data_IF_339218383987
#
_entry.id   IF_339218383987
#
_cell.length_a   1.000
_cell.length_b   1.000
_cell.length_c   1.000
_cell.angle_alpha   90.00
_cell.angle_beta   90.00
_cell.angle_gamma   90.00
#
_symmetry.space_group_name_H-M   'P 1'
#
loop_
_entity.id
_entity.type
_entity.pdbx_description
1 polymer ?
#
# COMPACT_ATOMS: atom_id res chain seq x y z
N UNK A 1 -6.47 -23.60 11.57
CA UNK A 1 -6.55 -22.34 10.98
C UNK A 1 -6.94 -21.29 11.75
N UNK A 2 -5.74 -20.03 12.04
CA UNK A 2 -6.01 -19.30 13.29
C UNK A 2 -6.82 -17.85 12.77
N UNK A 3 -6.78 -17.46 11.14
CA UNK A 3 -7.64 -16.91 10.62
C UNK A 3 -8.49 -17.17 9.68
N UNK A 4 -9.89 -17.18 9.35
CA UNK A 4 -10.90 -17.49 8.67
C UNK A 4 -10.70 -15.75 7.56
N UNK A 5 -10.08 -16.13 6.34
CA UNK A 5 -10.31 -14.97 5.40
C UNK A 5 -11.43 -14.84 5.08
N UNK A 6 -11.92 -15.40 4.75
CA UNK A 6 -13.21 -15.23 4.10
C UNK A 6 -14.34 -14.74 4.95
N UNK A 7 -13.74 -15.15 6.18
CA UNK A 7 -15.25 -14.06 7.13
C UNK A 7 -14.47 -12.73 7.52
N UNK A 8 -13.39 -12.79 7.46
CA UNK A 8 -12.43 -11.12 7.95
C UNK A 8 -12.90 -10.36 6.70
N UNK A 9 -12.74 -10.66 5.19
CA UNK A 9 -13.48 -10.27 4.26
C UNK A 9 -14.77 -9.80 3.97
N UNK A 10 -16.08 -10.53 4.61
CA UNK A 10 -16.53 -10.01 5.18
C UNK A 10 -17.16 -9.26 6.09
N UNK A 11 -16.28 -9.51 6.98
CA UNK A 11 -16.58 -8.30 7.81
C UNK A 11 -15.75 -6.75 7.21
N UNK A 12 -14.87 -6.97 6.92
CA UNK A 12 -14.49 -5.59 6.07
C UNK A 12 -15.18 -5.30 5.45
N UNK A 13 -16.14 -5.76 4.58
CA UNK A 13 -16.98 -5.38 3.17
C UNK A 13 -17.67 -4.87 4.22
N UNK A 14 -18.60 -4.91 5.43
CA UNK A 14 -19.39 -4.23 6.50
C UNK A 14 -19.00 -3.85 6.82
N UNK A 15 -17.89 -3.54 7.18
CA UNK A 15 -16.90 -1.91 7.77
C UNK A 15 -17.05 -0.81 6.52
N UNK A 16 -16.74 -1.30 5.35
CA UNK A 16 -16.35 -0.34 4.21
C UNK A 16 -17.76 0.15 3.61
N UNK A 17 -19.53 -0.51 3.97
CA UNK A 17 -20.83 -0.07 3.82
C UNK A 17 -21.11 0.97 4.60
N UNK A 18 -20.48 1.27 5.70
CA UNK A 18 -20.06 2.49 6.56
C UNK A 18 -20.55 3.82 5.42
N UNK A 19 -19.89 3.52 4.45
CA UNK A 19 -18.84 4.62 3.67
C UNK A 19 -20.05 4.84 2.36
N UNK A 20 -19.13 6.09 1.59
CA UNK A 20 -20.41 6.29 0.67
C UNK A 20 -19.44 5.40 -0.43
N UNK A 21 -19.90 4.27 -0.79
CA UNK A 21 -19.09 3.26 -1.77
C UNK A 21 -19.47 3.77 -3.56
N UNK A 22 -20.41 5.09 -3.57
CA UNK A 22 -21.04 5.64 -5.15
C UNK A 22 -19.95 6.36 -5.28
N UNK A 23 -18.69 6.79 -4.59
CA UNK A 23 -17.84 7.46 -4.32
C UNK A 23 -16.31 6.66 -5.04
N UNK A 24 -16.07 7.61 -6.22
CA UNK A 24 -15.14 6.44 -6.96
C UNK A 24 -13.71 5.94 -6.51
N UNK A 25 -12.92 7.43 -5.30
CA UNK A 25 -12.04 7.18 -4.61
C UNK A 25 -11.84 6.17 -3.49
N UNK A 26 -13.13 5.91 -2.44
CA UNK A 26 -13.80 5.01 -1.56
C UNK A 26 -13.66 3.91 -2.04
N UNK A 27 -14.52 3.49 -3.09
CA UNK A 27 -14.76 2.06 -3.91
C UNK A 27 -13.35 1.49 -4.44
N UNK A 28 -12.12 2.23 -4.72
CA UNK A 28 -11.19 2.35 -5.76
C UNK A 28 -10.34 1.88 -4.35
N UNK A 29 -10.29 2.21 -3.02
CA UNK A 29 -9.63 2.30 -1.92
C UNK A 29 -10.19 1.07 -1.49
N UNK A 30 -11.23 0.32 -1.18
CA UNK A 30 -11.94 -1.29 -0.98
C UNK A 30 -11.54 -2.18 -1.47
N UNK A 31 -11.72 -2.11 -3.20
CA UNK A 31 -10.60 -2.78 -4.27
C UNK A 31 -9.46 -2.87 -4.05
N UNK A 32 -8.57 -2.54 -3.50
CA UNK A 32 -7.33 -2.14 -3.74
C UNK A 32 -6.54 -2.63 -1.96
N UNK A 33 -7.58 -2.93 -1.00
CA UNK A 33 -7.23 -3.76 -0.05
C UNK A 33 -7.66 -4.91 -0.55
N UNK A 34 -8.62 -5.25 -1.32
CA UNK A 34 -8.64 -6.87 -1.42
C UNK A 34 -7.61 -7.27 -2.37
N UNK A 35 -7.27 -6.45 -3.63
CA UNK A 35 -5.62 -6.97 -3.99
C UNK A 35 -4.79 -6.99 -3.55
N UNK A 36 -4.11 -6.03 -2.35
CA UNK A 36 -3.23 -5.79 -1.30
C UNK A 36 -3.66 -7.48 -0.67
N UNK A 37 -4.81 -8.04 0.40
CA UNK A 37 -4.78 -9.17 0.65
C UNK A 37 -4.12 -10.15 -0.19
N UNK A 38 -4.67 -10.47 -1.56
CA UNK A 38 -4.27 -11.09 -2.52
C UNK A 38 -2.53 -11.34 -2.52
N UNK A 39 -2.21 -10.61 -3.03
CA UNK A 39 -0.89 -10.28 -3.26
C UNK A 39 0.13 -10.32 -1.77
N UNK A 40 -0.30 -10.02 -0.83
CA UNK A 40 0.33 -10.45 0.51
C UNK A 40 0.14 -11.72 0.81
N UNK A 41 -0.45 -12.84 0.27
CA UNK A 41 -0.83 -13.98 0.57
C UNK A 41 -0.18 -14.62 -0.25
N UNK A 42 0.04 -14.47 -1.64
CA UNK A 42 0.77 -15.11 -2.94
C UNK A 42 2.24 -14.51 -2.19
N UNK A 43 3.01 -13.36 -1.64
CA UNK A 43 4.51 -13.17 -1.50
C UNK A 43 4.28 -14.29 -0.28
N UNK A 44 3.55 -14.25 0.67
CA UNK A 44 3.68 -15.61 1.65
C UNK A 44 4.15 -16.74 1.01
N UNK A 45 3.28 -17.17 0.72
CA UNK A 45 3.11 -18.80 -0.22
C UNK A 45 4.47 -18.71 -1.00
N UNK A 46 4.94 -17.68 -1.57
CA UNK A 46 6.51 -17.92 -1.89
C UNK A 46 7.32 -18.14 -2.07
N UNK A 47 7.64 -16.92 -0.51
CA UNK A 47 8.41 -17.20 0.80
C UNK A 47 8.42 -18.50 1.35
N UNK A 48 7.55 -19.57 1.10
CA UNK A 48 7.44 -20.84 1.63
C UNK A 48 7.21 -20.70 3.82
N UNK A 49 6.24 -19.85 3.84
CA UNK A 49 5.94 -19.03 5.38
C UNK A 49 5.32 -20.41 5.70
N UNK A 50 4.40 -20.43 7.00
CA UNK A 50 3.54 -21.64 7.45
C UNK A 50 2.40 -20.81 7.35
N UNK A 51 1.40 -21.99 7.00
CA UNK A 51 -0.25 -21.67 6.97
C UNK A 51 -0.71 -20.57 7.62
N UNK A 52 -0.45 -20.66 8.93
CA UNK A 52 -1.26 -19.31 9.77
C UNK A 52 -0.27 -18.08 9.50
N UNK A 53 1.33 -17.98 8.99
CA UNK A 53 1.62 -16.89 8.44
C UNK A 53 1.33 -16.55 7.16
N UNK A 54 1.03 -17.19 6.30
CA UNK A 54 0.41 -17.19 5.14
C UNK A 54 -0.80 -16.36 5.26
N UNK A 55 -1.96 -16.76 6.10
CA UNK A 55 -3.06 -16.29 6.87
C UNK A 55 -2.96 -14.37 7.62
N UNK A 56 -2.34 -14.80 8.05
CA UNK A 56 -1.57 -13.25 8.80
C UNK A 56 -1.07 -12.24 7.75
N UNK A 57 -0.33 -12.51 6.87
CA UNK A 57 -0.15 -11.66 5.87
C UNK A 57 -1.30 -11.21 4.73
N UNK A 58 -2.18 -12.54 4.94
CA UNK A 58 -3.14 -11.87 4.10
C UNK A 58 -4.84 -10.62 4.63
N UNK A 59 -4.52 -10.96 6.04
CA UNK A 59 -5.28 -10.22 7.44
C UNK A 59 -4.34 -9.21 6.92
N UNK A 60 -3.07 -8.61 7.13
CA UNK A 60 -2.66 -7.34 7.15
C UNK A 60 -2.68 -6.64 6.17
N UNK A 61 -2.64 -7.11 4.70
CA UNK A 61 -2.67 -6.94 3.56
C UNK A 61 -4.53 -6.61 3.62
N UNK A 62 -5.41 -7.00 4.05
CA UNK A 62 -6.65 -6.80 3.63
C UNK A 62 -7.14 -5.39 4.51
N UNK A 63 -6.26 -5.16 5.82
CA UNK A 63 -6.42 -4.15 6.80
C UNK A 63 -5.44 -2.85 6.76
N UNK A 64 -4.47 -3.23 5.75
CA UNK A 64 -3.42 -1.89 5.99
C UNK A 64 -4.13 -0.79 6.06
N UNK A 65 -4.61 -0.37 4.96
CA UNK A 65 -5.59 0.94 4.66
C UNK A 65 -6.95 1.13 5.51
N UNK A 66 -6.83 0.27 6.31
CA UNK A 66 -8.96 0.47 7.24
C UNK A 66 -9.20 1.71 7.40
N UNK A 67 -8.05 2.78 7.59
CA UNK A 67 -8.25 4.61 8.14
C UNK A 67 -8.42 5.35 6.86
N UNK A 68 -7.93 4.62 5.66
CA UNK A 68 -8.61 5.35 4.94
C UNK A 68 -9.91 5.46 4.44
N UNK A 69 -10.74 4.85 4.49
CA UNK A 69 -12.08 5.24 4.91
C UNK A 69 -12.53 6.39 5.21
N UNK A 70 -12.01 6.36 6.73
CA UNK A 70 -12.21 7.35 7.56
C UNK A 70 -11.94 8.95 6.94
N UNK A 71 -10.78 8.67 6.56
CA UNK A 71 -9.90 9.61 6.27
C UNK A 71 -10.28 10.66 5.00
N UNK A 72 -10.73 9.27 3.95
CA UNK A 72 -11.39 10.50 2.41
C UNK A 72 -12.83 10.94 3.18
N UNK A 73 -13.61 10.44 3.64
CA UNK A 73 -14.91 10.89 4.32
C UNK A 73 -14.87 12.20 4.85
N UNK A 74 -13.52 12.34 5.80
CA UNK A 74 -13.81 13.24 6.63
C UNK A 74 -12.93 14.82 6.41
N UNK A 75 -11.78 14.36 4.86
CA UNK A 75 -11.02 15.50 4.70
C UNK A 75 -10.81 15.16 3.22
N UNK A 76 -11.25 14.50 2.35
CA UNK A 76 -11.42 14.39 1.18
C UNK A 76 -10.01 14.43 0.42
N UNK A 77 -9.49 13.80 1.13
CA UNK A 77 -8.06 13.55 1.17
C UNK A 77 -6.87 12.24 1.27
N UNK A 78 -6.60 11.78 0.46
CA UNK A 78 -5.41 10.47 1.18
C UNK A 78 -3.94 11.16 1.18
N UNK A 79 -3.95 12.52 1.63
CA UNK A 79 -2.79 13.14 1.83
C UNK A 79 -2.56 13.21 3.57
N UNK A 80 -1.81 11.84 4.29
CA UNK A 80 -1.48 12.21 5.50
C UNK A 80 -1.47 13.80 5.96
N UNK A 81 -0.55 14.28 5.73
CA UNK A 81 0.09 15.98 5.66
C UNK A 81 -0.82 16.99 6.04
N UNK A 82 -2.75 16.60 5.46
CA UNK A 82 -3.66 17.39 5.42
C UNK A 82 -4.84 16.52 6.21
N UNK A 83 -4.41 15.57 6.88
CA UNK A 83 -5.45 14.60 7.85
C UNK A 83 -4.68 14.52 9.20
N UNK A 84 -4.79 12.98 8.96
CA UNK A 84 -4.08 12.22 10.25
C UNK A 84 -3.04 11.02 9.04
N UNK A 85 -2.29 10.64 10.09
CA UNK A 85 -1.03 9.28 9.85
C UNK A 85 -2.05 8.43 9.39
N UNK A 86 -2.34 7.68 8.34
CA UNK A 86 -3.46 6.60 8.24
C UNK A 86 -3.31 4.81 8.69
N UNK A 87 -1.75 4.80 9.36
CA UNK A 87 -1.07 3.74 9.67
C UNK A 87 -1.25 3.70 11.51
N UNK A 88 -1.01 5.04 11.86
CA UNK A 88 -1.35 4.74 13.09
C UNK A 88 -3.07 4.86 13.35
N UNK A 89 -3.91 5.62 12.80
CA UNK A 89 -5.28 5.61 13.07
C UNK A 89 -5.82 4.31 12.36
N UNK A 90 -5.05 3.56 11.51
CA UNK A 90 -5.82 1.83 11.11
C UNK A 90 -5.61 1.50 12.74
N UNK A 91 -4.35 1.86 13.25
CA UNK A 91 -4.30 0.66 14.70
C UNK A 91 -5.10 1.40 15.89
N UNK A 92 -5.50 2.32 15.67
CA UNK A 92 -6.15 3.13 16.34
C UNK A 92 -8.15 2.70 16.26
N UNK A 93 -8.38 2.52 15.02
CA UNK A 93 -9.34 1.30 15.17
C UNK A 93 -9.41 -0.19 15.55
N UNK A 94 -8.16 -0.51 14.96
CA UNK A 94 -7.96 -2.25 15.15
C UNK A 94 -8.00 -2.68 16.83
N UNK A 95 -7.58 -1.48 17.39
CA UNK A 95 -7.62 -1.85 18.89
C UNK A 95 -9.09 -1.67 19.32
N UNK A 96 -10.43 -1.29 18.58
CA UNK A 96 -11.76 -1.45 19.33
C UNK A 96 -12.26 -2.73 18.50
N UNK A 97 -11.65 -3.23 17.27
CA UNK A 97 -12.54 -4.17 16.39
C UNK A 97 -12.00 -5.43 15.86
N UNK A 98 -10.50 -5.26 16.24
CA UNK A 98 -9.80 -6.71 15.54
C UNK A 98 -10.62 -7.80 15.64
N UNK A 99 -10.85 -8.04 16.91
CA UNK A 99 -11.21 -9.59 17.17
C UNK A 99 -12.84 -9.36 16.41
N UNK A 100 -13.27 -8.93 15.25
CA UNK A 100 -13.93 -8.72 14.26
C UNK A 100 -13.66 -9.71 13.32
N UNK A 101 -12.33 -9.65 12.73
CA UNK A 101 -11.37 -9.83 12.07
C UNK A 101 -10.42 -11.33 12.29
N UNK A 102 -10.07 -11.57 13.47
CA UNK A 102 -9.35 -12.36 14.27
C UNK A 102 -9.82 -12.81 15.61
N UNK A 103 -10.26 -14.18 15.98
CA UNK A 103 -10.14 -14.45 17.06
C UNK A 103 -9.65 -14.11 18.79
N UNK A 104 -7.93 -14.40 18.38
CA UNK A 104 -6.84 -14.97 18.80
C UNK A 104 -6.19 -13.89 19.06
N UNK A 105 -6.35 -12.92 19.71
CA UNK A 105 -5.10 -11.56 20.70
C UNK A 105 -3.46 -12.44 20.28
N UNK A 106 -2.58 -13.43 20.07
CA UNK A 106 -1.81 -13.59 19.83
C UNK A 106 -0.78 -12.71 18.52
N UNK A 107 -1.67 -12.25 17.95
CA UNK A 107 -1.09 -12.20 16.85
C UNK A 107 -1.55 -10.25 16.54
N UNK A 108 -1.75 -9.88 17.71
CA UNK A 108 -2.58 -8.33 17.51
C UNK A 108 -1.77 -8.19 17.64
N UNK A 109 -0.20 -7.73 18.75
CA UNK A 109 0.98 -6.97 17.96
C UNK A 109 1.54 -6.74 16.87
N UNK A 110 1.52 -8.03 16.43
CA UNK A 110 2.51 -8.26 15.02
C UNK A 110 1.34 -7.18 13.89
N UNK A 111 0.06 -7.57 14.24
CA UNK A 111 -0.63 -6.97 13.19
C UNK A 111 -0.65 -5.47 13.07
N UNK A 112 -1.07 -5.11 14.02
CA UNK A 112 -0.86 -3.62 14.30
C UNK A 112 0.32 -2.85 13.86
N UNK A 113 1.65 -3.83 13.99
CA UNK A 113 3.06 -3.54 14.33
C UNK A 113 3.05 -2.65 12.98
N UNK A 114 3.12 -4.02 11.70
CA UNK A 114 3.17 -4.32 10.36
C UNK A 114 2.20 -3.56 9.54
N UNK A 115 0.86 -2.94 10.40
CA UNK A 115 -0.24 -1.65 9.43
C UNK A 115 0.83 -0.07 10.10
N UNK A 116 1.10 -0.32 11.09
CA UNK A 116 1.56 1.20 11.69
C UNK A 116 2.62 1.42 10.85
N UNK A 117 3.33 0.25 10.47
CA UNK A 117 4.87 0.90 9.38
C UNK A 117 4.64 0.63 8.20
N UNK A 118 3.74 0.15 7.47
CA UNK A 118 3.42 0.24 5.84
C UNK A 118 3.55 1.50 5.32
N UNK A 119 3.10 2.55 5.72
CA UNK A 119 3.29 3.95 4.85
C UNK A 119 3.86 4.52 5.71
N UNK A 120 5.07 4.37 6.34
CA UNK A 120 6.45 4.97 6.89
C UNK A 120 7.26 4.96 6.01
N UNK A 121 8.40 6.08 5.64
CA UNK A 121 9.58 6.91 4.68
C UNK A 121 10.26 5.18 5.05
N UNK A 122 10.64 4.83 6.64
CA UNK A 122 11.12 3.59 6.83
C UNK A 122 10.63 3.00 8.13
N UNK A 123 11.07 1.72 7.91
CA UNK A 123 10.56 1.05 8.80
C UNK A 123 11.15 1.97 10.04
N UNK A 124 10.00 1.14 11.29
CA UNK A 124 11.09 1.37 12.40
C UNK A 124 12.31 0.45 13.06
N UNK A 125 13.15 0.86 14.08
CA UNK A 125 14.04 0.33 14.13
C UNK A 125 13.32 -0.67 15.22
N UNK A 126 14.17 -1.60 15.85
CA UNK A 126 14.15 -2.90 16.83
C UNK A 126 13.30 -3.55 16.95
N UNK A 127 12.37 -3.83 15.94
CA UNK A 127 11.73 -5.23 15.34
C UNK A 127 12.16 -6.04 15.42
N UNK A 128 11.58 -7.48 16.10
CA UNK A 128 12.11 -8.87 15.47
C UNK A 128 12.20 -8.98 14.25
N UNK A 129 12.60 -10.21 14.13
CA UNK A 129 12.32 -11.00 12.67
C UNK A 129 11.32 -11.18 12.20
N UNK A 130 10.02 -11.52 12.95
CA UNK A 130 9.06 -12.04 12.43
C UNK A 130 8.31 -10.39 11.85
N UNK A 131 8.36 -9.60 13.08
CA UNK A 131 7.99 -7.93 12.90
C UNK A 131 7.63 -7.47 11.31
N UNK A 132 9.57 -7.65 11.29
CA UNK A 132 10.10 -7.17 10.21
C UNK A 132 9.83 -7.95 8.88
N UNK A 133 9.70 -9.08 8.48
CA UNK A 133 9.21 -9.87 7.99
C UNK A 133 7.60 -9.25 7.42
N UNK A 134 6.83 -9.39 8.11
CA UNK A 134 5.24 -8.62 7.89
C UNK A 134 5.03 -7.44 7.11
N UNK A 135 5.97 -6.72 8.45
CA UNK A 135 6.15 -4.98 7.91
C UNK A 135 7.07 -5.03 5.99
N UNK A 136 7.77 -5.69 5.96
CA UNK A 136 8.27 -5.80 4.34
C UNK A 136 7.29 -6.57 3.63
N UNK A 137 6.67 -7.55 3.77
CA UNK A 137 5.45 -7.91 2.90
C UNK A 137 4.68 -7.18 2.69
N UNK A 138 3.98 -6.48 3.73
CA UNK A 138 2.61 -5.26 3.13
C UNK A 138 3.34 -4.55 2.31
N UNK A 139 4.05 -3.75 2.40
CA UNK A 139 5.02 -2.68 2.15
C UNK A 139 5.39 -3.05 0.52
N UNK A 140 5.60 -4.36 0.61
CA UNK A 140 5.92 -4.93 -1.05
C UNK A 140 4.24 -4.61 -1.73
N UNK A 141 3.19 -5.82 -0.89
CA UNK A 141 2.04 -5.60 -1.54
C UNK A 141 1.44 -4.36 -2.22
N UNK A 142 2.00 -3.55 -1.20
CA UNK A 142 0.96 -2.53 -1.35
C UNK A 142 1.54 -1.40 -2.04
N UNK A 143 2.75 -1.52 -2.40
CA UNK A 143 3.69 -0.96 -3.53
C UNK A 143 3.02 -1.77 -4.99
N UNK A 144 3.02 -2.88 -5.11
CA UNK A 144 2.34 -3.22 -6.46
C UNK A 144 1.31 -3.13 -6.75
N UNK A 145 0.51 -2.94 -5.86
CA UNK A 145 -1.08 -2.47 -5.67
C UNK A 145 -0.99 -1.03 -6.54
N UNK A 146 0.27 -0.35 -5.97
CA UNK A 146 -0.11 0.86 -6.71
C UNK A 146 0.69 1.26 -7.76
N UNK A 147 1.47 -0.01 -8.14
CA UNK A 147 1.94 -0.18 -9.39
C UNK A 147 0.81 -0.68 -10.34
N UNK A 148 0.09 -1.42 -10.11
CA UNK A 148 -1.07 -1.63 -11.08
C UNK A 148 -1.98 -0.97 -10.90
N UNK A 149 -2.40 0.13 -10.17
CA UNK A 149 -3.33 1.37 -9.99
C UNK A 149 -2.63 2.54 -11.30
N UNK A 150 -1.15 2.67 -11.17
CA UNK A 150 -0.32 3.52 -12.10
C UNK A 150 -0.66 2.87 -13.56
N UNK A 151 -0.82 1.88 -13.97
CA UNK A 151 -0.93 1.34 -15.68
C UNK A 151 -2.51 2.01 -15.52
N UNK A 152 -3.28 2.05 -14.57
CA UNK A 152 -4.63 1.76 -15.73
C UNK A 152 -5.76 2.59 -14.52
N UNK A 153 -5.49 2.99 -13.78
CA UNK A 153 -6.52 4.06 -13.10
C UNK A 153 -5.76 5.52 -12.48
N UNK A 154 -4.78 5.22 -12.27
CA UNK A 154 -4.19 6.30 -10.97
C UNK A 154 -4.28 8.29 -11.59
N UNK A 155 -4.11 8.07 -13.19
CA UNK A 155 -3.85 9.27 -13.34
C UNK A 155 -4.78 10.36 -13.92
N UNK A 156 -6.62 9.75 -13.99
CA UNK A 156 -7.83 10.39 -14.15
C UNK A 156 -7.75 11.91 -15.07
N UNK A 157 -6.61 11.32 -16.54
CA UNK A 157 -6.94 12.00 -17.58
C UNK A 157 -5.56 13.63 -17.03
N UNK A 158 -4.72 13.16 -15.98
CA UNK A 158 -3.85 14.24 -16.27
C UNK A 158 -2.59 13.84 -17.24
N UNK A 159 -2.65 12.85 -17.57
CA UNK A 159 -1.64 12.29 -18.67
C UNK A 159 -1.01 13.55 -19.09
N UNK A 160 -1.96 14.14 -20.14
CA UNK A 160 -1.50 15.34 -20.66
C UNK A 160 -0.22 16.38 -19.90
N UNK A 161 -1.19 16.77 -19.12
CA UNK A 161 -0.04 18.17 -18.04
C UNK A 161 1.66 17.37 -17.63
N UNK A 162 0.98 16.11 -17.14
CA UNK A 162 2.30 14.99 -16.97
C UNK A 162 3.21 15.04 -17.85
N UNK A 163 3.02 14.86 -19.30
CA UNK A 163 3.76 15.24 -20.71
C UNK A 163 4.21 16.27 -20.90
N UNK A 164 3.94 17.10 -20.19
CA UNK A 164 4.40 18.87 -20.66
C UNK A 164 5.04 19.17 -19.40
N UNK A 165 5.94 17.86 -18.71
CA UNK A 165 6.25 18.98 -17.53
C UNK A 165 8.19 18.00 -18.04
N UNK A 166 9.33 18.45 -17.61
CA UNK A 166 10.30 18.02 -16.89
C UNK A 166 10.90 17.01 -16.25
N UNK A 167 11.03 16.48 -15.88
CA UNK A 167 11.62 15.64 -14.51
C UNK A 167 12.92 16.49 -13.86
N UNK A 168 12.48 16.94 -12.77
CA UNK A 168 13.44 17.54 -11.71
C UNK A 168 14.46 17.01 -11.58
N UNK A 169 15.51 18.02 -11.63
CA UNK A 169 16.95 17.88 -11.29
C UNK A 169 17.33 16.58 -9.83
N UNK A 170 16.27 17.09 -8.96
CA UNK A 170 16.22 16.72 -7.36
C UNK A 170 15.47 14.90 -7.30
N UNK A 171 14.79 15.03 -8.44
CA UNK A 171 13.92 13.48 -8.49
C UNK A 171 15.16 12.37 -9.79
N UNK A 172 15.55 13.19 -10.28
CA UNK A 172 16.67 12.41 -11.32
C UNK A 172 18.17 11.58 -10.47
N UNK A 173 18.63 12.46 -9.47
CA UNK A 173 19.41 12.34 -8.48
C UNK A 173 19.04 11.07 -7.30
N UNK A 174 17.51 10.96 -7.02
CA UNK A 174 17.71 10.39 -6.24
C UNK A 174 17.05 9.07 -7.32
N UNK A 175 16.63 8.65 -8.31
CA UNK A 175 16.32 7.46 -9.11
C UNK A 175 18.24 6.86 -9.55
N UNK A 176 18.98 7.82 -9.98
CA UNK A 176 20.46 7.37 -10.08
C UNK A 176 20.88 6.99 -9.05
N UNK A 177 20.96 7.08 -7.36
CA UNK A 177 21.27 6.85 -6.17
C UNK A 177 20.22 5.68 -6.22
N UNK A 178 19.14 5.44 -6.00
CA UNK A 178 18.52 3.86 -6.31
C UNK A 178 17.93 4.16 -5.06
N UNK A 179 17.16 5.39 -4.28
CA UNK A 179 16.16 5.62 -3.68
C UNK A 179 14.91 5.94 -3.51
N UNK A 180 14.13 5.76 -3.07
CA UNK A 180 13.13 6.14 -2.57
C UNK A 180 12.52 7.62 -2.63
N UNK A 181 12.11 8.43 -3.51
CA UNK A 181 11.42 10.32 -3.86
C UNK A 181 10.79 10.13 -2.22
N UNK A 182 11.26 11.08 -1.27
CA UNK A 182 10.70 11.54 -0.67
C UNK A 182 9.83 12.81 -0.73
N UNK A 183 8.33 13.01 -0.48
CA UNK A 183 7.63 14.23 -0.89
C UNK A 183 7.72 15.20 0.30
N UNK A 184 8.15 16.37 -0.67
CA UNK A 184 8.28 17.57 0.46
C UNK A 184 7.03 17.72 0.61
N UNK A 185 6.68 18.26 1.93
CA UNK A 185 5.02 18.90 3.07
C UNK A 185 4.89 20.16 2.01
N UNK A 186 5.66 20.82 1.84
CA UNK A 186 5.89 21.94 1.81
C UNK A 186 5.27 22.53 -0.42
N UNK A 187 5.97 21.14 -0.82
CA UNK A 187 6.00 21.66 -2.70
C UNK A 187 5.20 20.64 -3.28
N UNK A 188 4.20 20.95 -4.12
CA UNK A 188 3.56 20.60 -4.31
C UNK A 188 4.27 19.31 -5.62
N UNK A 189 3.85 18.08 -5.56
CA UNK A 189 4.66 17.05 -6.19
C UNK A 189 3.52 16.63 -7.70
N UNK A 190 4.43 17.11 -8.67
CA UNK A 190 3.08 17.31 -9.94
C UNK A 190 3.80 16.76 -11.01
N UNK A 191 3.21 16.85 -11.83
CA UNK A 191 3.89 16.69 -13.12
C UNK A 191 4.45 15.33 -13.45
N UNK A 192 5.30 15.04 -14.51
CA UNK A 192 5.91 13.75 -14.56
C UNK A 192 6.74 13.26 -13.27
N UNK A 193 6.78 14.12 -12.16
CA UNK A 193 7.62 13.99 -10.97
C UNK A 193 7.29 12.60 -9.72
N UNK A 194 5.42 12.91 -10.24
CA UNK A 194 4.50 12.31 -9.42
C UNK A 194 4.72 10.33 -10.31
N UNK A 195 4.80 10.32 -11.45
CA UNK A 195 4.93 9.49 -11.84
C UNK A 195 6.63 8.45 -11.61
N UNK A 196 7.45 8.99 -11.64
CA UNK A 196 9.03 8.76 -11.14
C UNK A 196 8.90 8.31 -10.16
N UNK A 197 8.07 9.06 -9.00
CA UNK A 197 8.08 8.70 -7.37
C UNK A 197 7.38 7.21 -7.27
N UNK A 198 6.13 6.55 -8.18
CA UNK A 198 5.33 5.43 -8.39
C UNK A 198 6.50 4.73 -8.91
N UNK A 199 7.50 5.15 -10.05
CA UNK A 199 8.24 3.76 -10.09
C UNK A 199 9.46 3.48 -9.43
N UNK A 200 10.03 4.85 -9.07
CA UNK A 200 10.99 4.59 -7.17
C UNK A 200 10.71 3.56 -6.39
N UNK A 201 9.34 3.19 -6.34
CA UNK A 201 8.55 2.05 -5.22
C UNK A 201 9.39 1.30 -5.36
N UNK A 202 10.41 0.84 -6.70
CA UNK A 202 11.02 -0.75 -6.96
C UNK A 202 12.33 -0.68 -5.97
N UNK A 203 12.88 0.58 -5.72
CA UNK A 203 14.00 0.82 -5.27
C UNK A 203 13.71 -0.05 -3.44
N UNK A 204 12.46 0.25 -2.92
CA UNK A 204 11.78 0.01 -1.66
C UNK A 204 11.40 -1.49 -1.78
N UNK A 205 11.48 -2.26 -2.52
CA UNK A 205 11.19 -3.60 -2.89
C UNK A 205 11.99 -5.05 -2.13
N UNK A 206 11.52 -5.68 -1.43
CA UNK A 206 11.97 -6.48 -0.08
C UNK A 206 12.61 -8.12 -0.56
N UNK A 207 11.69 -8.41 -1.12
CA UNK A 207 11.67 -9.63 -1.65
C UNK A 207 11.57 -10.12 -3.18
N UNK A 208 11.98 -11.43 -3.22
CA UNK A 208 12.30 -12.00 -4.66
C UNK A 208 10.76 -12.33 -5.56
N UNK A 209 10.43 -12.70 -4.83
CA UNK A 209 8.54 -12.77 -5.20
C UNK A 209 7.90 -11.89 -5.61
N UNK A 210 8.01 -10.63 -4.39
CA UNK A 210 7.53 -9.14 -5.05
C UNK A 210 8.28 -8.53 -6.20
N UNK A 211 9.81 -8.89 -6.75
CA UNK A 211 10.38 -8.39 -7.91
C UNK A 211 9.60 -9.50 -9.20
N UNK A 212 9.27 -10.83 -9.00
CA UNK A 212 8.86 -11.76 -9.74
C UNK A 212 7.33 -10.82 -10.11
N UNK A 213 6.61 -10.90 -9.11
CA UNK A 213 5.06 -10.54 -9.65
C UNK A 213 4.87 -9.00 -10.92
N UNK A 214 5.97 -8.17 -10.13
CA UNK A 214 6.23 -6.99 -10.57
C UNK A 214 6.78 -7.21 -12.47
N UNK A 215 7.66 -8.17 -12.36
CA UNK A 215 8.49 -8.62 -13.46
C UNK A 215 6.98 -9.27 -14.65
N UNK A 216 6.30 -10.46 -14.06
CA UNK A 216 5.17 -10.84 -14.79
C UNK A 216 3.89 -10.07 -15.38
N UNK A 217 4.15 -8.98 -14.80
CA UNK A 217 2.83 -8.00 -14.63
C UNK A 217 3.29 -6.70 -15.79
N UNK A 218 4.33 -6.49 -16.03
CA UNK A 218 4.77 -5.88 -16.79
C UNK A 218 4.88 -4.49 -16.72
N UNK A 219 4.40 -4.26 -15.08
CA UNK A 219 4.33 -2.48 -14.56
C UNK A 219 5.10 -1.81 -15.05
N UNK A 220 6.62 -2.00 -14.89
CA UNK A 220 7.22 -0.81 -15.20
C UNK A 220 7.09 -0.25 -16.54
N UNK A 221 7.10 -1.14 -17.54
CA UNK A 221 7.46 -0.94 -18.91
C UNK A 221 5.95 -0.10 -19.26
N UNK A 222 4.86 -1.04 -18.48
CA UNK A 222 3.87 0.03 -18.82
C UNK A 222 3.45 1.07 -18.47
N UNK A 223 3.96 1.58 -17.48
CA UNK A 223 4.20 3.19 -16.81
C UNK A 223 4.68 3.89 -18.01
N UNK A 224 6.25 3.27 -18.10
CA UNK A 224 7.13 3.91 -18.49
C UNK A 224 6.20 4.40 -20.14
N UNK A 225 6.19 3.57 -21.16
CA UNK A 225 5.48 3.48 -22.16
C UNK A 225 4.02 4.19 -22.75
N UNK A 226 3.54 4.51 -21.21
CA UNK A 226 2.54 5.86 -21.26
C UNK A 226 2.65 7.54 -20.95
N UNK A 227 3.69 7.43 -20.65
CA UNK A 227 4.27 8.91 -20.81
C UNK A 227 5.73 9.34 -21.47
N UNK A 228 5.58 10.19 -21.49
CA UNK A 228 6.85 11.12 -22.56
C UNK A 228 7.78 11.44 -21.60
N UNK A 229 8.86 10.75 -21.31
CA UNK A 229 10.17 11.38 -19.92
C UNK A 229 10.92 12.31 -21.17
N UNK A 230 11.20 13.40 -20.86
CA UNK A 230 11.78 14.76 -21.17
C UNK A 230 12.93 14.90 -20.10
#
# INVERSE_FOLDING_TARGET
MIVNLEKAKTEFLKYTENYDLTNENIRRKQGHSIRVMNISKQIAVELNLSDDQIQIAALIGLLHDIARFEQYTQYQTYNDNRSFDHGDYGVEILNKDMRKYIKTDKYDKLIKMAIKNHNKFEIEEGLNEEESLFAKIIRDADKIDILYEAVSMFWNGEEKDINNTEISSKVMEKIEERELIKRDKNKAFCGIDKVMSVLAFIFDINYKPSFKIIKENDYINKIIDRFEFK
#
